data_IF_777891875465
#
_entry.id   IF_777891875465
#
_cell.length_a   1.000
_cell.length_b   1.000
_cell.length_c   1.000
_cell.angle_alpha   90.00
_cell.angle_beta   90.00
_cell.angle_gamma   90.00
#
_symmetry.space_group_name_H-M   'P 1'
#
loop_
_entity.id
_entity.type
_entity.pdbx_description
1 polymer ?
#
# COMPACT_ATOMS: atom_id res chain seq x y z
N UNK A 1 -12.49 15.16 17.81
CA UNK A 1 -11.14 14.87 16.69
C UNK A 1 -11.58 14.91 15.96
N UNK A 2 -11.06 16.30 14.84
CA UNK A 2 -11.07 16.72 13.81
C UNK A 2 -10.53 16.03 12.12
N UNK A 3 -11.16 15.68 11.65
CA UNK A 3 -10.93 14.72 10.23
C UNK A 3 -9.44 15.28 9.75
N UNK A 4 -9.14 16.11 10.32
CA UNK A 4 -7.17 16.44 9.53
C UNK A 4 -6.24 15.75 10.29
N UNK A 5 -6.25 15.54 11.89
CA UNK A 5 -5.47 14.81 12.94
C UNK A 5 -5.63 13.19 12.17
N UNK A 6 -6.60 12.44 11.54
CA UNK A 6 -6.78 11.35 11.47
C UNK A 6 -6.25 11.06 10.11
N UNK A 7 -6.33 12.11 9.23
CA UNK A 7 -5.59 12.01 7.98
C UNK A 7 -4.13 12.12 7.76
N UNK A 8 -3.83 12.83 8.65
CA UNK A 8 -2.36 13.29 9.00
C UNK A 8 -1.95 11.58 9.53
N UNK A 9 -1.91 11.21 10.99
CA UNK A 9 -2.13 9.83 11.28
C UNK A 9 -2.01 8.75 10.52
N UNK A 10 -2.85 8.79 9.76
CA UNK A 10 -3.00 7.55 8.94
C UNK A 10 -1.72 7.54 7.71
N UNK A 11 -2.18 9.02 6.53
CA UNK A 11 -0.82 8.96 6.12
C UNK A 11 0.63 8.89 6.86
N UNK A 12 0.96 9.06 8.23
CA UNK A 12 2.41 8.48 8.55
C UNK A 12 2.30 7.31 9.16
N UNK A 13 1.14 6.81 9.42
CA UNK A 13 0.75 5.06 9.32
C UNK A 13 1.53 4.39 8.03
N UNK A 14 0.72 4.83 7.08
CA UNK A 14 1.36 4.13 5.55
C UNK A 14 2.84 4.91 5.34
N UNK A 15 3.38 6.01 5.27
CA UNK A 15 4.41 6.13 5.35
C UNK A 15 5.33 5.42 6.53
N UNK A 16 5.13 5.15 7.53
CA UNK A 16 5.97 4.40 8.33
C UNK A 16 5.72 2.75 8.00
N UNK A 17 5.24 2.19 7.74
CA UNK A 17 4.73 0.56 7.14
C UNK A 17 5.50 1.01 5.58
N UNK A 18 5.67 1.77 4.54
CA UNK A 18 6.25 1.87 3.98
C UNK A 18 7.68 1.53 3.70
N UNK A 19 8.18 2.00 4.77
CA UNK A 19 9.87 2.13 5.48
C UNK A 19 9.86 0.62 6.40
N UNK A 20 9.13 -0.06 6.32
CA UNK A 20 9.60 -1.26 7.03
C UNK A 20 10.62 -2.15 6.14
N UNK A 21 11.90 -2.09 6.62
CA UNK A 21 12.82 -3.04 5.86
C UNK A 21 11.96 -4.43 5.46
N UNK A 22 11.77 -4.54 4.07
CA UNK A 22 12.08 -5.81 3.63
C UNK A 22 13.71 -5.95 3.78
N UNK A 23 14.33 -7.26 4.04
CA UNK A 23 15.96 -7.48 4.14
C UNK A 23 16.07 -7.65 2.96
N UNK A 24 17.18 -6.76 2.34
CA UNK A 24 17.99 -6.91 1.52
C UNK A 24 18.48 -7.91 0.00
N UNK A 25 17.77 -8.79 0.52
CA UNK A 25 18.66 -10.10 0.14
C UNK A 25 17.86 -11.01 -1.16
N UNK A 26 16.94 -10.48 -1.07
CA UNK A 26 15.80 -11.09 -1.75
C UNK A 26 15.46 -10.21 -3.09
N UNK A 27 16.13 -9.91 -4.37
CA UNK A 27 15.74 -9.01 -5.42
C UNK A 27 14.74 -9.01 -5.79
N UNK A 28 13.86 -9.45 -6.24
CA UNK A 28 12.78 -9.57 -6.26
C UNK A 28 11.26 -10.48 -5.49
N UNK A 29 10.98 -9.63 -3.86
CA UNK A 29 9.94 -10.48 -3.42
C UNK A 29 8.52 -10.65 -3.80
N UNK A 30 8.33 -12.00 -4.76
CA UNK A 30 7.26 -12.04 -5.45
C UNK A 30 6.58 -12.98 -4.95
N UNK A 31 4.93 -12.97 -4.87
CA UNK A 31 4.01 -11.71 -4.65
C UNK A 31 4.54 -10.46 -3.33
N UNK A 32 4.71 -9.64 -4.07
CA UNK A 32 5.10 -8.29 -3.68
C UNK A 32 4.02 -8.28 -1.94
N UNK A 33 4.70 -8.01 -1.13
CA UNK A 33 3.34 -7.99 0.16
C UNK A 33 2.68 -6.27 0.43
N UNK A 34 1.76 -6.21 0.09
CA UNK A 34 0.76 -5.75 0.24
C UNK A 34 -0.32 -5.44 0.87
N UNK A 35 -0.92 -4.16 1.56
CA UNK A 35 -1.13 -3.84 2.65
C UNK A 35 -2.63 -2.94 2.47
N UNK A 36 -3.55 -3.03 3.16
CA UNK A 36 -4.71 -2.01 2.52
C UNK A 36 -5.08 -1.44 4.04
N UNK A 37 -4.97 -0.07 4.26
CA UNK A 37 -5.48 0.35 5.59
C UNK A 37 -6.33 1.32 5.29
N UNK A 38 -7.48 0.95 6.28
CA UNK A 38 -8.57 1.54 6.19
C UNK A 38 -9.05 2.90 6.87
N UNK A 39 -9.46 3.60 6.55
CA UNK A 39 -10.04 4.82 6.94
C UNK A 39 -11.52 5.24 6.83
N UNK A 40 -12.32 4.65 7.55
CA UNK A 40 -13.83 4.62 7.48
C UNK A 40 -13.93 3.97 5.63
N UNK A 41 -15.10 5.40 5.13
CA UNK A 41 -15.34 4.60 3.87
C UNK A 41 -13.97 5.13 2.47
N UNK A 42 -12.56 5.16 3.11
CA UNK A 42 -11.53 5.52 2.27
C UNK A 42 -10.52 4.29 2.68
N UNK A 43 -9.63 3.94 1.58
CA UNK A 43 -8.17 3.13 2.40
C UNK A 43 -7.38 3.45 1.01
N UNK A 44 -6.27 3.27 1.85
CA UNK A 44 -4.95 3.45 0.78
C UNK A 44 -4.11 2.14 0.97
N UNK A 45 -3.88 1.22 -0.07
CA UNK A 45 -3.32 0.30 -0.57
C UNK A 45 -1.59 0.80 -0.39
N UNK A 46 -1.17 -0.09 0.05
CA UNK A 46 0.57 0.15 0.46
C UNK A 46 1.32 -1.07 -0.03
N UNK A 47 2.37 -0.64 -1.11
CA UNK A 47 3.30 -1.93 -1.48
C UNK A 47 4.55 -1.61 -0.98
N UNK A 48 4.60 -2.63 -0.20
CA UNK A 48 6.18 -2.02 0.90
C UNK A 48 7.65 -2.34 -0.09
N UNK A 49 7.48 -3.17 -1.04
CA UNK A 49 8.63 -3.45 -2.37
C UNK A 49 8.38 -2.51 -3.16
N UNK A 50 7.48 -1.86 -3.30
CA UNK A 50 7.41 -0.38 -4.69
C UNK A 50 7.63 0.40 -4.05
N UNK A 51 7.77 0.82 -1.77
CA UNK A 51 7.88 1.73 -1.25
C UNK A 51 6.89 2.99 -1.87
N UNK A 52 5.84 2.41 -1.69
CA UNK A 52 4.37 3.19 -3.02
C UNK A 52 3.35 2.91 -2.47
N UNK A 53 2.55 3.96 -2.18
CA UNK A 53 0.58 3.57 -1.90
C UNK A 53 -0.08 4.40 -2.78
N UNK A 54 -1.02 4.24 -2.89
CA UNK A 54 -2.36 4.72 -4.20
C UNK A 54 -3.00 5.76 -3.61
N UNK A 55 -2.38 6.61 -2.61
CA UNK A 55 -3.27 7.72 -1.92
C UNK A 55 -4.53 6.79 -1.91
N UNK A 56 -5.45 8.15 -1.48
CA UNK A 56 -6.99 7.61 -0.44
C UNK A 56 -8.03 7.14 -1.50
N UNK A 57 -8.17 6.28 -2.25
CA UNK A 57 -9.09 5.56 -2.86
C UNK A 57 -10.69 4.65 -2.06
N UNK A 58 -11.52 4.91 -2.90
CA UNK A 58 -12.56 4.29 -1.97
C UNK A 58 -12.34 2.77 -1.64
N UNK A 59 -12.93 2.43 -0.72
CA UNK A 59 -12.81 1.00 0.10
C UNK A 59 -12.27 -0.03 -0.68
N UNK A 60 -13.33 -0.49 -1.40
CA UNK A 60 -13.54 -1.48 -2.29
C UNK A 60 -12.42 -1.29 -3.69
N UNK A 61 -12.14 -0.14 -4.14
CA UNK A 61 -10.97 0.16 -5.40
C UNK A 61 -9.34 -0.16 -4.59
N UNK A 62 -9.08 0.29 -3.11
CA UNK A 62 -8.14 0.36 -2.21
C UNK A 62 -7.81 -1.87 -2.93
N UNK A 63 -8.79 -2.29 -2.22
CA UNK A 63 -8.86 -3.79 -1.95
C UNK A 63 -8.90 -4.36 -3.27
N UNK A 64 -9.23 -3.86 -3.95
CA UNK A 64 -9.49 -4.31 -5.73
C UNK A 64 -7.80 -4.03 -5.98
N UNK A 65 -7.25 -2.72 -5.87
CA UNK A 65 -5.93 -2.69 -6.40
C UNK A 65 -4.64 -3.47 -5.80
N UNK A 66 -5.15 -3.95 -4.18
CA UNK A 66 -4.11 -4.61 -3.30
C UNK A 66 -4.21 -5.58 -4.23
N UNK A 67 -5.23 -6.51 -4.45
CA UNK A 67 -4.99 -8.52 -4.77
C UNK A 67 -4.93 -8.00 -6.34
N UNK A 68 -5.09 -7.04 -6.94
CA UNK A 68 -4.44 -7.05 -8.24
C UNK A 68 -3.02 -6.51 -8.73
N UNK A 69 -2.44 -6.23 -7.66
CA UNK A 69 -0.87 -5.77 -7.64
C UNK A 69 -0.22 -7.07 -7.10
N UNK A 70 -1.08 -7.52 -6.05
CA UNK A 70 -0.39 -8.79 -5.56
C UNK A 70 -0.17 -10.15 -6.26
N UNK A 71 -1.65 -9.85 -7.28
CA UNK A 71 -2.09 -11.41 -8.22
C UNK A 71 -0.79 -10.83 -9.42
N UNK A 72 -0.41 -9.93 -9.95
CA UNK A 72 0.41 -9.04 -11.48
C UNK A 72 1.73 -9.25 -10.51
N UNK A 73 2.34 -9.41 -9.07
CA UNK A 73 3.40 -9.48 -9.11
C UNK A 73 3.85 -10.78 -8.41
N UNK A 74 3.17 -12.08 -8.43
CA UNK A 74 3.37 -13.38 -8.64
C UNK A 74 4.62 -13.54 -9.54
N UNK A 75 4.94 -13.15 -10.61
CA UNK A 75 5.89 -13.72 -11.25
C UNK A 75 6.53 -12.22 -12.35
N UNK A 76 6.61 -11.44 -12.13
CA UNK A 76 6.79 -10.03 -12.62
C UNK A 76 6.97 -9.12 -11.70
N UNK A 77 8.00 -8.26 -10.92
CA UNK A 77 7.77 -6.95 -10.51
C UNK A 77 7.33 -5.60 -11.27
N UNK A 78 6.60 -5.16 -11.18
CA UNK A 78 5.62 -4.20 -11.70
C UNK A 78 5.16 -3.33 -10.08
N UNK A 79 5.64 -1.85 -10.72
CA UNK A 79 5.51 -0.83 -9.42
C UNK A 79 4.10 -0.81 -9.45
N UNK A 80 3.31 -0.50 -8.15
CA UNK A 80 2.03 0.54 -7.95
C UNK A 80 1.84 1.89 -8.11
N UNK A 81 0.81 1.58 -8.78
CA UNK A 81 0.62 3.35 -9.32
C UNK A 81 -0.04 3.41 -8.21
N UNK A 82 0.72 4.89 -8.03
CA UNK A 82 -0.77 5.98 -7.04
C UNK A 82 -1.40 7.01 -8.06
N UNK A 83 -2.39 7.10 -6.90
CA UNK A 83 -3.41 8.08 -7.76
C UNK A 83 -2.95 9.87 -8.02
#
# INVERSE_FOLDING_TARGET
>A
MSRVTDVAACTMAAAHRRDHEHRLDSEACHPHVVEVVHLGPRAVCVCHDCRADSGFLPRGEAEALATDHRNLTRDVSVRLRSA
#
